data_IF_742811646563
#
_entry.id   IF_742811646563
#
_cell.length_a   1.000
_cell.length_b   1.000
_cell.length_c   1.000
_cell.angle_alpha   90.00
_cell.angle_beta   90.00
_cell.angle_gamma   90.00
#
_symmetry.space_group_name_H-M   'P 1'
#
loop_
_entity.id
_entity.type
_entity.pdbx_description
1 polymer ?
#
# COMPACT_ATOMS: atom_id res chain seq x y z
N UNK A 1 3.09 -12.13 9.67
CA UNK A 1 4.23 -11.59 9.31
C UNK A 1 4.60 -10.08 8.95
N UNK A 2 5.44 -9.18 9.73
CA UNK A 2 5.34 -8.05 9.27
C UNK A 2 5.66 -7.22 7.93
N UNK A 3 4.93 -6.35 7.08
CA UNK A 3 5.43 -5.92 5.75
C UNK A 3 6.89 -5.65 5.94
N UNK A 4 7.51 -6.05 4.76
CA UNK A 4 8.99 -5.75 5.18
C UNK A 4 9.33 -6.19 3.23
N UNK A 5 9.37 -5.24 2.03
CA UNK A 5 9.87 -4.71 1.52
C UNK A 5 10.55 -5.62 0.85
N UNK A 6 11.22 -6.53 -0.36
CA UNK A 6 11.76 -7.48 -0.59
C UNK A 6 12.79 -6.85 -1.82
N UNK A 7 12.55 -5.64 -2.26
CA UNK A 7 13.71 -4.49 -3.40
C UNK A 7 13.32 -3.71 -3.21
N UNK A 8 12.09 -3.28 -2.79
CA UNK A 8 11.56 -1.17 -2.84
C UNK A 8 11.42 -0.73 -1.36
N UNK A 9 12.66 -0.57 -0.65
CA UNK A 9 12.26 -0.32 0.85
C UNK A 9 11.26 1.21 0.66
N UNK A 10 11.31 2.06 -0.09
CA UNK A 10 10.69 3.64 -0.38
C UNK A 10 9.22 2.99 -0.41
N UNK A 11 8.68 1.73 -0.80
CA UNK A 11 7.07 1.56 -0.88
C UNK A 11 7.14 1.27 0.73
N UNK A 12 7.62 0.96 1.75
CA UNK A 12 7.37 1.10 3.14
C UNK A 12 7.23 2.53 3.71
N UNK A 13 7.70 3.41 3.26
CA UNK A 13 7.89 4.61 3.76
C UNK A 13 6.72 5.36 2.83
N UNK A 14 6.57 4.97 1.78
CA UNK A 14 5.39 5.77 0.99
C UNK A 14 3.95 5.09 1.68
N UNK A 15 3.89 4.07 1.93
CA UNK A 15 2.61 3.43 2.50
C UNK A 15 2.11 4.05 3.93
N UNK A 16 3.41 3.95 4.69
CA UNK A 16 3.51 4.76 6.20
C UNK A 16 3.04 6.19 5.90
N UNK A 17 3.80 6.76 5.33
CA UNK A 17 3.54 8.43 4.87
C UNK A 17 1.69 8.63 4.40
N UNK A 18 0.84 7.78 3.61
CA UNK A 18 0.15 8.13 3.24
C UNK A 18 -1.09 6.97 4.46
N UNK A 19 -0.81 6.40 4.83
CA UNK A 19 -1.63 5.43 5.78
C UNK A 19 -1.48 6.59 7.49
N UNK A 20 -0.24 7.41 7.46
CA UNK A 20 -0.71 8.64 8.72
C UNK A 20 -1.17 9.47 8.02
N UNK A 21 -1.14 10.34 6.60
CA UNK A 21 -1.90 11.85 6.32
C UNK A 21 -2.87 11.45 6.29
N UNK A 22 -3.57 10.22 5.84
CA UNK A 22 -5.07 9.73 5.88
C UNK A 22 -5.66 9.39 7.19
N UNK A 23 -5.12 9.16 8.32
CA UNK A 23 -5.21 8.45 9.90
C UNK A 23 -5.76 7.14 9.64
N UNK A 24 -5.51 6.75 8.70
CA UNK A 24 -5.29 4.88 8.92
C UNK A 24 -4.17 4.27 9.48
N UNK A 25 -4.55 4.58 11.12
CA UNK A 25 -4.06 3.86 12.12
C UNK A 25 -4.05 2.07 11.81
N UNK A 26 -4.90 1.42 11.15
CA UNK A 26 -5.54 0.47 10.41
C UNK A 26 -4.60 -0.22 9.96
N UNK A 27 -3.96 0.76 8.72
CA UNK A 27 -3.06 0.30 7.63
C UNK A 27 -1.81 -0.13 8.40
N UNK A 28 -1.05 1.18 9.03
CA UNK A 28 0.11 0.54 9.96
C UNK A 28 0.07 -0.07 10.66
N UNK A 29 -1.41 -0.43 11.96
CA UNK A 29 -1.05 -1.53 12.47
C UNK A 29 -0.91 -3.19 11.00
N UNK A 30 -1.59 -3.15 10.55
CA UNK A 30 -1.20 -4.26 9.10
C UNK A 30 0.32 -4.38 8.75
N UNK A 31 0.76 -2.93 8.51
CA UNK A 31 2.15 -3.01 7.94
C UNK A 31 3.26 -3.39 9.60
N UNK A 32 2.90 -3.10 10.36
CA UNK A 32 3.79 -3.97 11.89
C UNK A 32 3.06 -5.35 12.20
N UNK A 33 2.09 -5.48 12.05
CA UNK A 33 1.79 -6.95 12.67
C UNK A 33 1.84 -7.74 11.57
N UNK A 34 1.55 -7.47 10.51
CA UNK A 34 0.85 -8.39 9.20
C UNK A 34 -0.48 -8.76 8.88
N UNK A 35 -1.02 -9.06 8.14
CA UNK A 35 -2.01 -9.71 7.66
C UNK A 35 -2.08 -10.84 8.32
N UNK A 36 -3.50 -11.20 9.22
CA UNK A 36 -3.24 -12.28 10.04
C UNK A 36 -5.16 -12.61 9.61
N UNK A 37 -6.21 -11.77 9.02
CA UNK A 37 -6.94 -12.09 8.37
C UNK A 37 -7.39 -11.67 7.29
N UNK A 38 -8.60 -12.29 6.52
CA UNK A 38 -9.24 -12.08 5.08
C UNK A 38 -9.64 -10.48 4.98
N UNK A 39 -10.03 -10.24 6.39
CA UNK A 39 -10.56 -8.60 6.65
C UNK A 39 -9.46 -7.72 6.37
N UNK A 40 -8.38 -7.91 7.02
CA UNK A 40 -7.21 -7.24 7.24
C UNK A 40 -6.38 -6.82 5.38
N UNK A 41 -7.09 -8.21 5.28
CA UNK A 41 -6.46 -8.27 3.68
C UNK A 41 -7.04 -7.60 2.71
N UNK A 42 -8.13 -7.31 2.78
CA UNK A 42 -8.83 -6.83 2.47
C UNK A 42 -9.06 -5.05 2.67
N UNK A 43 -9.03 -4.90 4.16
CA UNK A 43 -8.30 -3.50 4.11
C UNK A 43 -7.25 -2.82 3.76
N UNK A 44 -6.37 -3.64 3.46
CA UNK A 44 -5.37 -3.52 3.22
C UNK A 44 -5.13 -3.43 1.62
N UNK A 45 -5.73 -4.13 0.50
CA UNK A 45 -5.88 -4.06 -0.71
C UNK A 45 -6.73 -2.58 -1.31
N UNK A 46 -8.01 -2.30 -0.25
CA UNK A 46 -9.08 -1.41 -0.81
C UNK A 46 -8.06 -0.04 -0.37
N UNK A 47 -7.09 -0.34 0.49
CA UNK A 47 -6.26 1.26 0.86
C UNK A 47 -5.35 1.56 -0.36
N UNK A 48 -4.83 0.61 -1.63
CA UNK A 48 -4.13 0.40 -2.00
C UNK A 48 -4.71 1.97 -3.34
N UNK A 49 -5.98 1.97 -3.84
CA UNK A 49 -6.43 2.51 -4.96
C UNK A 49 -6.82 4.21 -4.45
N UNK A 50 -6.64 4.02 -3.00
CA UNK A 50 -6.73 5.21 -2.40
C UNK A 50 -5.71 6.03 -1.89
N UNK A 51 -4.71 4.91 -1.70
CA UNK A 51 -3.41 6.08 -1.88
C UNK A 51 -2.88 6.78 -3.60
N UNK A 52 -3.18 5.67 -4.49
CA UNK A 52 -2.92 6.23 -6.02
C UNK A 52 -3.92 7.64 -5.76
N UNK A 53 -4.92 7.85 -5.72
CA UNK A 53 -5.65 9.15 -5.53
C UNK A 53 -5.42 10.06 -5.18
N UNK A 54 -4.91 9.85 -3.56
CA UNK A 54 -4.20 11.00 -3.09
C UNK A 54 -3.49 11.25 -3.62
N UNK A 55 -2.35 10.15 -4.08
CA UNK A 55 -0.78 10.97 -4.47
C UNK A 55 -1.73 12.00 -5.80
N UNK A 56 -2.13 11.51 -6.72
CA UNK A 56 -2.56 12.42 -8.08
C UNK A 56 -3.14 13.96 -7.68
N UNK A 57 -4.09 13.69 -6.12
CA UNK A 57 -4.55 15.41 -5.73
C UNK A 57 -3.11 16.20 -5.32
N UNK A 58 -2.24 15.11 -4.48
CA UNK A 58 -0.93 15.68 -3.92
C UNK A 58 -0.32 16.38 -4.96
N UNK A 59 0.01 15.90 -6.50
CA UNK A 59 0.98 15.56 -7.18
C UNK A 59 0.24 17.19 -8.34
N UNK A 60 -1.28 17.08 -8.66
CA UNK A 60 -1.93 18.31 -9.40
C UNK A 60 -1.79 19.42 -8.14
N UNK A 61 -1.88 19.34 -7.28
CA UNK A 61 -1.80 20.48 -6.07
C UNK A 61 -0.52 21.13 -5.77
N UNK A 62 0.89 20.36 -6.51
CA UNK A 62 2.10 20.85 -6.15
C UNK A 62 2.74 20.77 -4.56
N UNK A 63 2.00 20.11 -3.73
CA UNK A 63 2.47 19.04 -2.66
C UNK A 63 3.82 18.48 -2.87
N UNK A 64 4.74 19.30 -1.99
CA UNK A 64 5.67 18.40 -1.76
C UNK A 64 5.42 17.29 -1.07
N UNK A 65 5.60 16.53 -1.80
CA UNK A 65 5.74 14.93 -0.81
C UNK A 65 6.93 14.03 -0.59
N UNK A 66 7.01 14.21 0.81
CA UNK A 66 8.79 13.67 1.54
C UNK A 66 9.28 12.60 0.75
N UNK A 67 8.30 12.09 0.02
CA UNK A 67 9.09 10.58 -0.44
C UNK A 67 9.12 10.80 -2.30
N UNK A 68 10.66 11.47 -2.40
CA UNK A 68 10.92 11.58 -3.76
C UNK A 68 10.29 10.35 -4.60
N UNK A 69 8.99 10.04 -5.65
CA UNK A 69 8.69 9.15 -6.34
C UNK A 69 8.13 9.48 -7.09
N UNK A 70 9.07 8.77 -8.09
CA UNK A 70 9.22 9.31 -9.96
C UNK A 70 7.90 8.23 -10.53
N UNK A 71 7.37 8.25 -11.27
CA UNK A 71 6.01 7.21 -11.81
C UNK A 71 6.63 6.12 -11.50
N UNK A 72 7.85 5.42 -11.22
CA UNK A 72 8.27 4.00 -11.11
C UNK A 72 7.34 3.57 -9.79
N UNK A 73 6.75 4.46 -8.79
CA UNK A 73 6.40 3.49 -7.44
C UNK A 73 5.18 2.68 -7.85
N UNK A 74 4.51 3.03 -8.92
CA UNK A 74 3.41 2.20 -9.21
C UNK A 74 3.77 0.83 -9.30
N UNK A 75 4.30 0.28 -10.25
CA UNK A 75 5.00 -0.98 -10.49
C UNK A 75 5.34 -1.53 -8.94
N UNK A 76 6.24 -0.38 -8.58
CA UNK A 76 7.29 -0.59 -7.29
C UNK A 76 6.29 -1.47 -6.18
N UNK A 77 4.88 -0.08 -5.81
CA UNK A 77 4.21 -0.59 -5.13
C UNK A 77 3.19 -2.07 -5.42
N UNK A 78 2.93 -2.08 -6.63
CA UNK A 78 1.87 -3.48 -7.24
C UNK A 78 2.87 -4.84 -6.85
N UNK A 79 4.02 -4.35 -7.07
CA UNK A 79 5.09 -5.94 -6.49
C UNK A 79 4.90 -6.19 -5.02
N UNK A 80 5.55 -4.89 -4.07
CA UNK A 80 5.68 -5.01 -3.20
C UNK A 80 4.65 -5.58 -2.37
N UNK A 81 3.38 -4.46 -2.77
CA UNK A 81 1.73 -5.25 -1.94
C UNK A 81 1.25 -6.34 -2.70
N UNK A 82 1.53 -6.92 -3.71
CA UNK A 82 0.93 -8.22 -4.00
C UNK A 82 1.74 -9.38 -3.37
N UNK A 83 3.01 -9.25 -2.58
CA UNK A 83 3.75 -10.17 -2.08
C UNK A 83 3.44 -9.93 -0.95
N UNK A 84 3.25 -9.28 0.12
CA UNK A 84 2.85 -9.26 0.86
C UNK A 84 1.39 -9.82 1.43
N UNK A 85 0.87 -9.42 0.42
CA UNK A 85 -0.62 -9.74 0.43
C UNK A 85 -0.68 -11.82 0.39
N UNK A 86 0.03 -12.20 -0.73
CA UNK A 86 0.23 -13.23 -1.47
C UNK A 86 0.72 -14.44 -0.05
N UNK A 87 2.14 -13.46 0.78
CA UNK A 87 2.88 -14.11 1.53
C UNK A 87 2.04 -14.24 2.68
N UNK A 88 1.08 -13.72 3.26
CA UNK A 88 0.17 -13.73 3.86
C UNK A 88 -1.00 -14.66 3.88
N UNK A 89 -1.36 -15.26 2.67
CA UNK A 89 -1.86 -16.51 1.76
C UNK A 89 -3.25 -15.66 1.37
N UNK A 90 -3.28 -14.76 1.26
CA UNK A 90 -4.40 -13.85 0.52
C UNK A 90 -4.55 -13.54 -0.51
N UNK A 91 -3.59 -14.00 -1.65
CA UNK A 91 -3.63 -14.33 -2.94
C UNK A 91 -5.16 -13.81 -3.76
N UNK A 92 -6.13 -14.49 -3.29
CA UNK A 92 -7.72 -14.52 -3.98
C UNK A 92 -8.36 -13.17 -3.58
N UNK A 93 -7.91 -12.53 -2.70
CA UNK A 93 -7.90 -11.11 -2.54
C UNK A 93 -7.08 -9.99 -2.93
N UNK A 94 -6.40 -10.43 -2.99
CA UNK A 94 -5.59 -9.14 -4.26
C UNK A 94 -6.17 -9.49 -5.64
N UNK A 95 -5.90 -10.46 -6.20
CA UNK A 95 -6.51 -10.48 -7.44
C UNK A 95 -8.42 -10.22 -7.66
N UNK A 96 -8.74 -10.18 -6.29
CA UNK A 96 -10.21 -9.52 -6.75
C UNK A 96 -10.50 -8.20 -6.64
N UNK A 97 -9.25 -7.38 -6.03
CA UNK A 97 -8.94 -6.15 -5.99
C UNK A 97 -8.77 -5.65 -7.33
N UNK A 98 -7.64 -5.98 -8.08
CA UNK A 98 -6.67 -6.13 -9.29
C UNK A 98 -7.99 -5.96 -10.71
N UNK A 99 -8.58 -7.21 -10.45
CA UNK A 99 -10.02 -7.32 -11.49
C UNK A 99 -11.40 -6.24 -11.22
N UNK A 100 -11.04 -5.93 -10.80
CA UNK A 100 -12.29 -4.88 -9.61
C UNK A 100 -11.87 -3.20 -9.92
N UNK A 101 -10.42 -2.94 -10.29
CA UNK A 101 -9.80 -1.81 -10.79
C UNK A 101 -9.80 -1.38 -12.36
#
# INVERSE_FOLDING_TARGET
MKFKPYHYYHVDDFLRYYASSLQRSDIVKILDEGISTEKEAKVFCDFIPVILDQRLVDEESGKAVPVDIGSAVIPDLHYEASSFVCDAGFESVWDAMIDNL
#
